data_IF_244516646391
#
_entry.id   IF_244516646391
#
_cell.length_a   1.000
_cell.length_b   1.000
_cell.length_c   1.000
_cell.angle_alpha   90.00
_cell.angle_beta   90.00
_cell.angle_gamma   90.00
#
_symmetry.space_group_name_H-M   'P 1'
#
loop_
_entity.id
_entity.type
_entity.pdbx_description
1 polymer ?
#
# COMPACT_ATOMS: atom_id res chain seq x y z
N UNK A 1 3.15 -10.69 44.54
CA UNK A 1 3.15 -9.59 43.23
C UNK A 1 3.87 -9.85 41.97
N UNK A 2 3.28 -9.96 40.93
CA UNK A 2 4.24 -10.65 39.98
C UNK A 2 4.73 -9.04 39.26
N UNK A 3 5.80 -9.09 39.43
CA UNK A 3 6.15 -7.49 38.83
C UNK A 3 6.19 -7.24 37.14
N UNK A 4 5.65 -6.52 36.93
CA UNK A 4 5.03 -6.34 35.68
C UNK A 4 6.98 -5.97 34.42
N UNK A 5 7.00 -7.03 33.88
CA UNK A 5 8.34 -6.61 33.26
C UNK A 5 8.11 -6.31 32.01
N UNK A 6 8.70 -5.06 31.84
CA UNK A 6 8.96 -3.87 31.33
C UNK A 6 9.15 -4.69 29.68
N UNK A 7 8.29 -4.84 28.89
CA UNK A 7 8.65 -5.79 27.81
C UNK A 7 8.66 -4.64 26.72
N UNK A 8 9.76 -4.09 26.74
CA UNK A 8 10.23 -3.04 25.56
C UNK A 8 10.96 -3.86 24.33
N UNK A 9 9.96 -3.93 23.36
CA UNK A 9 10.72 -4.51 21.93
C UNK A 9 11.59 -3.92 21.70
N UNK A 10 12.93 -4.33 20.94
CA UNK A 10 13.96 -4.02 20.09
C UNK A 10 13.29 -3.12 19.21
N UNK A 11 14.02 -1.68 19.12
CA UNK A 11 13.92 -0.63 18.41
C UNK A 11 14.76 -0.65 17.41
N UNK A 12 15.96 -0.98 17.50
CA UNK A 12 16.68 -0.94 16.26
C UNK A 12 17.01 -2.15 15.43
N UNK A 13 16.57 -2.43 15.19
CA UNK A 13 16.28 -3.95 14.30
C UNK A 13 15.57 -5.13 13.81
N UNK A 14 14.71 -5.81 12.82
CA UNK A 14 14.10 -6.83 13.32
C UNK A 14 14.53 -7.43 12.81
N UNK A 15 14.12 -8.80 13.49
CA UNK A 15 15.16 -9.89 12.58
C UNK A 15 14.22 -10.50 11.58
N UNK A 16 15.62 -11.37 10.74
CA UNK A 16 15.37 -12.15 9.71
C UNK A 16 14.44 -12.91 9.68
N UNK A 17 14.12 -13.83 10.56
CA UNK A 17 13.62 -14.82 11.07
C UNK A 17 11.98 -14.73 11.51
N UNK A 18 11.13 -14.22 10.80
CA UNK A 18 9.99 -13.79 11.72
C UNK A 18 8.80 -14.95 10.61
N UNK A 19 7.96 -15.40 11.61
CA UNK A 19 7.04 -16.22 10.83
C UNK A 19 6.14 -15.64 10.24
N UNK A 20 6.41 -14.97 8.81
CA UNK A 20 5.58 -13.72 7.91
C UNK A 20 5.54 -14.46 6.97
N UNK A 21 4.20 -14.38 5.90
CA UNK A 21 4.70 -15.60 4.89
C UNK A 21 5.07 -14.49 3.55
N UNK A 22 5.98 -15.44 2.82
CA UNK A 22 7.30 -14.02 2.50
C UNK A 22 6.44 -14.06 0.28
N UNK A 23 5.67 -14.63 0.02
CA UNK A 23 4.43 -14.48 -0.70
C UNK A 23 3.63 -13.67 -0.93
N UNK A 24 3.85 -12.24 0.35
CA UNK A 24 2.70 -11.45 0.09
C UNK A 24 3.89 -10.06 0.11
N UNK A 25 3.69 -8.89 -0.32
CA UNK A 25 4.58 -8.11 0.36
C UNK A 25 4.12 -7.51 1.58
N UNK A 26 5.05 -7.18 2.44
CA UNK A 26 4.60 -6.88 4.32
C UNK A 26 5.21 -5.62 4.35
N UNK A 27 4.88 -4.82 5.23
CA UNK A 27 5.73 -4.46 6.33
C UNK A 27 5.46 -4.70 7.45
N UNK A 28 6.67 -4.35 8.51
CA UNK A 28 7.01 -4.81 9.47
C UNK A 28 7.75 -3.76 10.49
N UNK A 29 7.69 -3.30 12.00
CA UNK A 29 7.60 -2.79 12.55
C UNK A 29 7.63 -3.39 14.15
N UNK A 30 8.83 -2.73 15.26
CA UNK A 30 8.80 -3.06 16.41
C UNK A 30 7.84 -2.72 17.37
N UNK A 31 6.88 -3.36 17.88
CA UNK A 31 5.51 -2.87 18.34
C UNK A 31 5.05 -4.09 18.82
N UNK A 32 4.17 -3.58 19.93
CA UNK A 32 3.30 -4.87 20.68
C UNK A 32 1.49 -4.78 20.64
N UNK A 33 1.18 -2.99 19.97
CA UNK A 33 0.00 -2.52 19.80
C UNK A 33 -0.69 -2.82 18.38
N UNK A 34 -1.29 -3.64 18.01
CA UNK A 34 -1.87 -4.37 16.74
C UNK A 34 -3.22 -2.84 16.55
N UNK A 35 -3.70 -1.87 17.43
CA UNK A 35 -4.52 -1.07 17.14
C UNK A 35 -3.47 0.36 17.51
N UNK A 36 -2.10 0.32 17.18
CA UNK A 36 -1.19 1.61 16.42
C UNK A 36 -1.92 2.09 15.46
N UNK A 37 -2.49 3.31 16.09
CA UNK A 37 -3.43 3.85 14.79
C UNK A 37 -2.87 4.47 13.40
N UNK A 38 -1.50 4.53 13.31
CA UNK A 38 0.07 4.44 12.13
C UNK A 38 -0.36 3.44 11.67
N UNK A 39 0.33 2.57 12.35
CA UNK A 39 0.05 1.04 11.45
C UNK A 39 -1.54 0.36 11.15
N UNK A 40 -2.57 1.08 11.82
CA UNK A 40 -3.71 0.21 11.56
C UNK A 40 -4.44 0.73 10.11
N UNK A 41 -4.04 2.28 10.33
CA UNK A 41 -4.37 3.39 9.09
C UNK A 41 -3.83 3.00 7.58
N UNK A 42 -2.49 2.79 7.74
CA UNK A 42 -1.71 2.16 7.03
C UNK A 42 -1.77 0.61 6.46
N UNK A 43 -1.96 0.28 6.69
CA UNK A 43 -2.44 -1.34 6.44
C UNK A 43 -4.09 -1.72 6.12
N UNK A 44 -5.31 -0.80 6.12
CA UNK A 44 -6.49 -1.11 5.64
C UNK A 44 -6.51 -1.41 4.65
N UNK A 45 -7.24 -2.50 4.20
CA UNK A 45 -8.31 -3.62 4.86
C UNK A 45 -7.52 -4.17 5.37
N UNK A 46 -6.04 -4.56 4.85
CA UNK A 46 -5.73 -6.09 5.62
C UNK A 46 -5.49 -5.76 7.30
N UNK A 47 -5.52 -6.98 8.12
CA UNK A 47 -5.21 -6.45 9.51
C UNK A 47 -4.02 -6.46 9.80
N UNK A 48 -3.49 -5.53 10.82
CA UNK A 48 -2.41 -5.63 11.87
C UNK A 48 -2.35 -7.00 12.93
N UNK A 49 -1.38 -7.82 12.41
CA UNK A 49 -0.92 -9.11 13.23
C UNK A 49 0.43 -8.76 13.96
N UNK A 50 0.52 -9.69 14.83
CA UNK A 50 1.78 -9.67 15.74
C UNK A 50 2.28 -10.82 15.86
N UNK A 51 3.72 -10.88 15.29
CA UNK A 51 4.60 -11.69 15.61
C UNK A 51 5.87 -11.46 16.54
N UNK A 52 5.82 -12.85 17.32
CA UNK A 52 6.89 -12.94 18.04
C UNK A 52 6.60 -11.85 19.35
N UNK A 53 5.70 -11.48 19.97
CA UNK A 53 5.23 -10.41 20.76
C UNK A 53 5.65 -9.00 20.55
N UNK A 54 6.47 -8.86 19.44
CA UNK A 54 7.13 -7.61 19.71
C UNK A 54 7.38 -6.60 18.30
N UNK A 55 6.81 -7.45 17.44
CA UNK A 55 6.80 -6.96 15.64
C UNK A 55 5.43 -6.59 15.37
N UNK A 56 4.78 -5.87 15.05
CA UNK A 56 3.43 -5.77 13.93
C UNK A 56 3.87 -5.74 12.70
N UNK A 57 2.72 -6.24 11.99
CA UNK A 57 3.38 -6.75 10.71
C UNK A 57 1.71 -6.58 10.01
N UNK A 58 2.00 -6.15 9.31
CA UNK A 58 0.46 -6.36 8.06
C UNK A 58 1.29 -6.63 6.31
N UNK A 59 0.11 -6.74 5.92
CA UNK A 59 0.30 -7.36 3.99
C UNK A 59 -0.04 -5.91 4.02
N UNK A 60 0.77 -5.05 2.35
CA UNK A 60 0.70 -3.81 2.07
C UNK A 60 -0.29 -3.79 1.28
N UNK A 61 -1.73 -2.80 1.44
CA UNK A 61 -3.03 -3.14 0.51
C UNK A 61 -2.49 -2.38 -0.63
N UNK A 62 -3.40 -3.21 -1.36
CA UNK A 62 -3.29 -2.84 -3.01
C UNK A 62 -2.89 -1.34 -3.51
N UNK A 63 -3.83 -0.48 -2.85
CA UNK A 63 -3.85 1.12 -2.87
C UNK A 63 -2.57 1.68 -2.73
N UNK A 64 -1.66 0.87 -1.88
CA UNK A 64 -0.26 1.27 -1.98
C UNK A 64 1.02 0.41 -3.34
N UNK A 65 0.74 -0.77 -3.33
CA UNK A 65 1.41 -1.23 -4.28
C UNK A 65 0.85 -1.25 -5.89
N UNK A 66 -0.60 -1.16 -6.32
CA UNK A 66 -1.02 -1.33 -7.37
C UNK A 66 -0.27 0.61 -8.05
N UNK A 67 0.38 -0.12 -9.61
CA UNK A 67 0.76 1.01 -10.11
C UNK A 67 2.21 1.49 -9.31
N UNK A 68 2.50 0.86 -8.62
CA UNK A 68 3.65 1.46 -7.42
C UNK A 68 4.99 0.86 -8.21
N UNK A 69 6.26 0.60 -8.10
CA UNK A 69 7.41 0.23 -8.56
C UNK A 69 8.09 -0.60 -7.09
N UNK A 70 8.44 -1.96 -7.10
CA UNK A 70 9.07 -2.34 -6.08
C UNK A 70 9.89 -1.39 -4.88
N UNK A 71 10.62 -0.70 -5.64
CA UNK A 71 11.33 0.66 -5.21
C UNK A 71 10.59 1.50 -4.33
N UNK A 72 9.41 1.65 -4.61
CA UNK A 72 8.71 2.80 -4.52
C UNK A 72 8.05 2.60 -3.51
N UNK A 73 7.48 1.06 -3.08
CA UNK A 73 6.89 0.80 -2.15
C UNK A 73 7.46 0.95 -0.85
N UNK A 74 8.56 0.62 -0.39
CA UNK A 74 9.17 1.15 0.91
C UNK A 74 8.75 2.74 1.45
N UNK A 75 8.88 3.61 0.49
CA UNK A 75 8.99 4.83 0.58
C UNK A 75 7.47 5.22 0.44
N UNK A 76 6.58 4.96 -0.25
CA UNK A 76 4.93 5.35 -0.44
C UNK A 76 4.21 4.66 1.33
N UNK A 77 4.88 3.38 1.79
CA UNK A 77 4.47 3.18 2.90
C UNK A 77 4.79 3.99 4.08
N UNK A 78 6.07 4.37 4.31
CA UNK A 78 7.30 5.21 5.30
C UNK A 78 6.10 6.63 5.25
N UNK A 79 5.66 7.05 4.04
CA UNK A 79 5.19 8.14 3.81
C UNK A 79 3.13 8.21 4.50
N UNK A 80 3.24 6.79 4.22
CA UNK A 80 1.75 7.08 5.18
C UNK A 80 1.94 6.77 6.66
N UNK A 81 2.87 6.25 7.18
CA UNK A 81 3.73 5.95 8.38
C UNK A 81 3.77 7.85 9.22
N UNK A 82 4.19 8.30 8.87
CA UNK A 82 4.35 9.56 8.74
C UNK A 82 3.33 10.49 8.35
N UNK A 83 2.35 10.19 7.59
CA UNK A 83 1.27 11.15 7.40
C UNK A 83 0.38 10.30 8.74
N UNK A 84 0.24 9.34 9.26
CA UNK A 84 -0.77 9.20 10.83
C UNK A 84 -0.14 9.35 12.11
N UNK A 85 1.02 9.69 12.10
CA UNK A 85 2.15 10.76 13.27
C UNK A 85 3.14 9.89 13.60
N UNK A 86 3.65 9.00 13.18
CA UNK A 86 4.74 8.00 13.57
C UNK A 86 6.20 8.58 12.90
N UNK A 87 6.73 8.90 13.91
CA UNK A 87 8.33 8.99 13.97
C UNK A 87 9.58 8.45 13.68
N UNK A 88 9.81 8.15 11.88
CA UNK A 88 10.51 6.96 11.30
C UNK A 88 11.79 7.37 12.16
N UNK A 89 12.36 8.70 12.36
CA UNK A 89 13.77 8.68 13.14
C UNK A 89 13.59 8.10 14.53
N UNK A 90 12.77 8.36 15.19
CA UNK A 90 12.75 7.76 16.52
C UNK A 90 13.05 6.05 16.43
N UNK A 91 13.03 5.46 14.85
CA UNK A 91 13.12 4.00 15.01
C UNK A 91 13.51 3.56 13.47
N UNK A 92 14.61 2.95 13.66
CA UNK A 92 15.36 2.24 12.38
C UNK A 92 14.10 0.95 12.32
N UNK A 93 13.08 0.69 12.78
CA UNK A 93 12.84 -0.66 12.90
C UNK A 93 12.17 -0.99 12.09
N UNK A 94 11.58 0.00 10.94
CA UNK A 94 10.70 -0.16 9.63
C UNK A 94 10.95 -1.29 8.36
N UNK A 95 11.06 -2.63 8.01
CA UNK A 95 11.20 -3.16 7.15
C UNK A 95 9.86 -3.46 6.14
N UNK A 96 10.36 -3.39 4.73
CA UNK A 96 9.42 -3.41 3.78
C UNK A 96 10.22 -4.74 3.42
N UNK A 97 9.06 -5.93 2.96
CA UNK A 97 9.57 -7.05 2.06
C UNK A 97 8.58 -6.56 0.85
N UNK A 98 9.28 -7.17 -0.12
CA UNK A 98 8.62 -6.64 -1.72
C UNK A 98 8.38 -8.50 -2.60
N UNK A 99 7.38 -8.87 -2.14
CA UNK A 99 7.28 -10.13 -3.56
C UNK A 99 7.46 -10.01 -4.42
N UNK A 100 8.27 -10.81 -4.92
CA UNK A 100 8.01 -10.65 -6.42
C UNK A 100 6.96 -11.64 -7.31
N UNK A 101 5.81 -12.47 -5.99
CA UNK A 101 4.50 -12.78 -6.56
C UNK A 101 3.47 -11.82 -6.24
N UNK A 102 3.69 -10.42 -5.47
CA UNK A 102 2.48 -9.60 -5.41
C UNK A 102 3.17 -8.66 -6.88
N UNK A 103 3.50 -8.95 -7.75
CA UNK A 103 4.21 -7.88 -8.68
C UNK A 103 2.80 -7.62 -9.44
N UNK A 104 2.10 -6.45 -9.78
CA UNK A 104 0.96 -6.01 -10.63
C UNK A 104 1.35 -6.25 -11.78
N UNK A 105 0.93 -7.36 -12.62
CA UNK A 105 1.62 -7.69 -13.93
C UNK A 105 0.62 -6.46 -14.55
N UNK A 106 1.69 -5.92 -15.52
CA UNK A 106 1.36 -4.37 -16.55
C UNK A 106 0.36 -5.06 -17.68
N UNK A 107 -0.93 -5.53 -17.42
CA UNK A 107 -1.37 -5.29 -18.59
C UNK A 107 -1.57 -3.76 -19.17
N UNK A 108 -0.77 -3.99 -19.73
CA UNK A 108 -0.58 -2.95 -21.39
C UNK A 108 -1.75 -3.61 -21.69
N UNK A 109 -2.68 -2.77 -21.90
CA UNK A 109 -4.16 -2.72 -22.16
C UNK A 109 -3.99 -2.10 -24.26
N UNK A 110 -2.93 -3.35 -25.01
CA UNK A 110 -2.90 -2.54 -26.10
C UNK A 110 -4.27 -2.98 -26.73
N UNK A 111 -5.65 -2.21 -26.69
CA UNK A 111 -6.91 -2.44 -27.21
C UNK A 111 -7.06 -1.32 -27.56
N UNK A 112 -7.62 -0.34 -28.29
CA UNK A 112 -8.50 0.52 -29.24
C UNK A 112 -7.86 1.50 -29.98
N UNK A 113 -6.94 1.15 -31.54
CA UNK A 113 -6.87 1.49 -32.76
C UNK A 113 -8.36 0.87 -33.38
N UNK A 114 -9.35 1.83 -33.10
CA UNK A 114 -9.74 2.02 -34.59
C UNK A 114 -10.59 3.50 -34.81
N UNK A 115 -10.17 4.07 -35.88
CA UNK A 115 -10.81 4.51 -36.80
C UNK A 115 -12.36 4.95 -36.71
N UNK A 116 -12.84 6.18 -36.74
CA UNK A 116 -13.70 6.49 -36.99
C UNK A 116 -13.58 7.73 -37.34
N UNK A 117 -13.23 7.70 -39.23
CA UNK A 117 -13.14 8.87 -39.98
C UNK A 117 -14.67 9.06 -40.64
N UNK A 118 -14.77 10.87 -40.46
CA UNK A 118 -15.43 11.46 -41.46
C UNK A 118 -17.01 11.35 -42.22
N UNK A 119 -17.77 11.88 -41.32
CA UNK A 119 -18.90 12.50 -42.89
C UNK A 119 -19.61 14.00 -41.81
N UNK A 120 -18.64 14.80 -43.01
CA UNK A 120 -18.87 16.34 -42.88
C UNK A 120 -19.71 16.47 -44.01
N UNK A 121 -21.06 17.02 -43.82
CA UNK A 121 -22.09 17.37 -45.08
C UNK A 121 -23.08 18.81 -44.51
N UNK A 122 -22.54 19.90 -44.74
CA UNK A 122 -23.20 21.19 -45.10
C UNK A 122 -24.17 21.84 -44.66
N UNK A 123 -24.36 23.02 -44.77
CA UNK A 123 -25.29 23.54 -44.01
C UNK A 123 -26.13 23.95 -45.49
N UNK A 124 -27.53 24.28 -45.02
CA UNK A 124 -28.61 25.20 -45.54
C UNK A 124 -30.45 25.22 -45.47
N UNK A 125 -30.73 25.74 -44.52
CA UNK A 125 -31.52 26.73 -45.24
C UNK A 125 -32.86 26.01 -46.28
N UNK A 126 -34.26 25.66 -46.12
CA UNK A 126 -35.52 25.69 -46.92
C UNK A 126 -36.22 25.14 -45.96
N UNK A 127 -37.13 26.93 -45.58
CA UNK A 127 -38.77 27.11 -45.74
C UNK A 127 -39.91 26.96 -45.21
N UNK A 128 -40.47 27.53 -44.58
CA UNK A 128 -41.77 27.92 -44.08
C UNK A 128 -42.82 26.49 -43.95
N UNK A 129 -43.30 26.49 -42.77
CA UNK A 129 -44.93 25.82 -42.23
C UNK A 129 -45.72 27.05 -41.76
N UNK A 130 -46.30 27.59 -42.51
CA UNK A 130 -47.53 28.08 -42.36
C UNK A 130 -49.19 27.34 -42.94
N UNK A 131 -49.67 27.48 -41.46
CA UNK A 131 -51.35 26.91 -41.58
C UNK A 131 -51.58 28.11 -40.09
#
# INVERSE_FOLDING_TARGET
>A
MSAAANFSCPTSSVPENLQIPQDVTYAVIPGHNISDSWMASCCQPNPVQLVQDCWEWCEIPAAITNGTTSETIPAAFSQCLQANGRDLNASNGLIVHVSSAATPSRHVSFTNMAMAALVASTVSSVFLTAV
#
